data_IF_537779559346
#
_entry.id   IF_537779559346
#
_cell.length_a   1.000
_cell.length_b   1.000
_cell.length_c   1.000
_cell.angle_alpha   90.00
_cell.angle_beta   90.00
_cell.angle_gamma   90.00
#
_symmetry.space_group_name_H-M   'P 1'
#
loop_
_entity.id
_entity.type
_entity.pdbx_description
1 polymer ?
#
# COMPACT_ATOMS: atom_id res chain seq x y z
N UNK A 1 70.10 -72.64 -69.99
CA UNK A 1 68.90 -71.98 -70.33
C UNK A 1 67.91 -71.88 -69.32
N UNK A 2 68.15 -72.69 -67.63
CA UNK A 2 67.46 -72.70 -66.62
C UNK A 2 67.49 -71.45 -65.71
N UNK A 3 69.66 -70.73 -65.70
CA UNK A 3 69.79 -70.09 -64.85
C UNK A 3 68.83 -68.80 -65.13
N UNK A 4 68.89 -68.27 -66.40
CA UNK A 4 68.42 -67.17 -67.07
C UNK A 4 67.14 -66.94 -66.89
N UNK A 5 66.34 -68.13 -66.70
CA UNK A 5 64.80 -67.96 -66.36
C UNK A 5 64.23 -68.13 -64.46
N UNK A 6 65.18 -68.20 -64.30
CA UNK A 6 65.15 -68.04 -62.37
C UNK A 6 65.14 -66.73 -62.38
N UNK A 7 66.28 -65.86 -62.87
CA UNK A 7 66.97 -64.39 -62.89
C UNK A 7 65.43 -63.59 -62.88
N UNK A 8 65.56 -63.64 -64.22
CA UNK A 8 63.74 -63.13 -64.53
C UNK A 8 62.84 -63.18 -63.58
N UNK A 9 62.28 -63.94 -63.22
CA UNK A 9 61.21 -64.21 -62.32
C UNK A 9 61.76 -63.58 -61.26
N UNK A 10 62.83 -63.52 -60.67
CA UNK A 10 62.80 -63.09 -59.41
C UNK A 10 62.89 -61.60 -59.32
N UNK A 11 63.33 -60.81 -60.19
CA UNK A 11 62.95 -59.25 -60.61
C UNK A 11 61.78 -58.89 -60.95
N UNK A 12 60.62 -59.63 -60.88
CA UNK A 12 59.39 -59.48 -61.33
C UNK A 12 59.21 -60.13 -59.87
N UNK A 13 59.17 -60.71 -58.43
CA UNK A 13 58.60 -60.90 -57.35
C UNK A 13 59.23 -59.97 -56.62
N UNK A 14 60.46 -59.46 -56.84
CA UNK A 14 60.84 -57.97 -56.11
C UNK A 14 59.98 -56.79 -56.36
N UNK A 15 59.91 -56.83 -57.74
CA UNK A 15 59.61 -55.66 -58.34
C UNK A 15 57.71 -55.15 -57.59
N UNK A 16 57.20 -56.32 -57.56
CA UNK A 16 55.56 -56.82 -56.61
C UNK A 16 55.42 -56.34 -55.38
N UNK A 17 56.48 -57.15 -54.80
CA UNK A 17 56.54 -56.79 -53.59
C UNK A 17 57.36 -55.40 -53.34
N UNK A 18 57.48 -54.47 -53.78
CA UNK A 18 57.83 -53.02 -53.52
C UNK A 18 56.30 -52.14 -53.97
N UNK A 19 55.79 -52.73 -54.81
CA UNK A 19 54.54 -52.10 -55.18
C UNK A 19 53.58 -52.55 -53.97
N UNK A 20 53.74 -53.70 -53.41
CA UNK A 20 52.92 -53.66 -52.39
C UNK A 20 53.26 -53.12 -50.84
N UNK A 21 54.38 -52.89 -50.90
CA UNK A 21 55.15 -52.38 -49.52
C UNK A 21 54.63 -51.02 -49.99
N UNK A 22 54.84 -50.09 -50.80
CA UNK A 22 54.23 -49.04 -51.70
C UNK A 22 52.78 -48.64 -51.00
N UNK A 23 51.98 -49.82 -51.67
CA UNK A 23 50.52 -49.19 -51.59
C UNK A 23 50.12 -49.70 -50.29
N UNK A 24 50.63 -50.94 -49.31
CA UNK A 24 50.11 -50.50 -48.15
C UNK A 24 50.63 -49.85 -46.68
N UNK A 25 52.05 -49.54 -47.42
CA UNK A 25 52.73 -48.93 -46.31
C UNK A 25 52.41 -47.41 -46.41
N UNK A 26 51.56 -46.65 -47.30
CA UNK A 26 51.08 -45.87 -47.09
C UNK A 26 49.66 -45.79 -46.71
N UNK A 27 48.75 -46.41 -46.41
CA UNK A 27 47.54 -46.85 -46.51
C UNK A 27 46.75 -46.91 -45.13
N UNK A 28 47.49 -46.88 -44.21
CA UNK A 28 46.86 -46.81 -42.53
C UNK A 28 47.96 -45.18 -42.17
N UNK A 29 47.87 -44.23 -41.96
CA UNK A 29 47.26 -42.86 -41.53
C UNK A 29 46.35 -43.27 -40.83
N UNK A 30 45.99 -44.06 -39.92
CA UNK A 30 44.86 -44.02 -38.98
C UNK A 30 44.55 -41.97 -38.35
N UNK A 31 44.40 -40.84 -38.98
CA UNK A 31 44.39 -40.03 -38.47
C UNK A 31 43.28 -40.15 -37.28
N UNK A 32 43.68 -40.40 -36.09
CA UNK A 32 42.82 -39.74 -35.17
C UNK A 32 43.17 -38.02 -34.83
N UNK A 33 42.89 -37.54 -35.89
CA UNK A 33 42.96 -35.68 -35.82
C UNK A 33 41.32 -36.03 -35.67
N UNK A 34 40.60 -36.38 -34.93
CA UNK A 34 39.29 -35.55 -34.33
C UNK A 34 39.77 -34.84 -33.56
N UNK A 35 39.71 -33.23 -33.88
CA UNK A 35 39.88 -32.38 -33.29
C UNK A 35 39.33 -31.93 -31.97
N UNK A 36 39.39 -32.24 -31.01
CA UNK A 36 38.51 -31.96 -29.58
C UNK A 36 38.23 -30.55 -29.30
N UNK A 37 37.08 -30.25 -29.39
CA UNK A 37 36.16 -28.86 -29.47
C UNK A 37 36.05 -28.78 -27.73
N UNK A 38 36.03 -27.84 -27.16
CA UNK A 38 35.62 -27.35 -25.81
C UNK A 38 34.48 -26.74 -26.04
N UNK A 39 33.43 -27.61 -26.18
CA UNK A 39 32.17 -26.53 -26.20
C UNK A 39 31.55 -26.27 -25.22
N UNK A 40 30.60 -25.44 -25.04
CA UNK A 40 30.44 -24.70 -23.66
C UNK A 40 28.83 -24.65 -23.95
N UNK A 41 28.00 -25.24 -23.55
CA UNK A 41 26.53 -25.28 -24.00
C UNK A 41 25.74 -24.24 -23.57
N UNK A 42 25.54 -23.30 -24.18
CA UNK A 42 24.50 -21.81 -23.63
C UNK A 42 23.45 -22.13 -23.13
N UNK A 43 23.15 -22.26 -22.16
CA UNK A 43 21.65 -22.01 -21.76
C UNK A 43 21.17 -20.06 -21.33
N UNK A 44 20.18 -20.37 -22.04
CA UNK A 44 19.31 -18.69 -22.82
C UNK A 44 18.27 -19.07 -21.47
N UNK A 45 19.13 -17.83 -20.85
CA UNK A 45 17.80 -17.12 -19.54
C UNK A 45 17.18 -15.98 -19.84
N UNK A 46 15.81 -16.78 -20.10
CA UNK A 46 14.58 -15.42 -20.63
C UNK A 46 14.16 -15.38 -19.14
N UNK A 47 14.58 -14.06 -19.70
CA UNK A 47 14.04 -12.77 -18.34
C UNK A 47 12.92 -11.96 -19.00
N UNK A 48 11.76 -12.30 -18.30
CA UNK A 48 10.78 -11.31 -18.74
C UNK A 48 10.84 -9.70 -17.69
N UNK A 49 10.54 -8.69 -18.21
CA UNK A 49 10.82 -7.45 -17.50
C UNK A 49 9.65 -7.01 -17.64
N UNK A 50 8.50 -6.33 -16.95
CA UNK A 50 7.42 -5.97 -16.39
C UNK A 50 7.85 -4.44 -15.72
N UNK A 51 7.45 -3.86 -16.49
CA UNK A 51 7.07 -2.14 -16.08
C UNK A 51 5.78 -2.15 -15.13
N UNK A 52 5.75 -1.52 -13.64
CA UNK A 52 4.77 -1.37 -13.22
C UNK A 52 5.18 -0.17 -12.13
N UNK A 53 3.76 0.40 -11.66
CA UNK A 53 3.49 1.43 -10.83
C UNK A 53 3.19 0.97 -9.16
N UNK A 54 4.44 1.17 -8.13
CA UNK A 54 3.93 1.06 -7.03
C UNK A 54 3.30 1.52 -6.60
N UNK A 55 2.16 1.21 -5.62
CA UNK A 55 0.92 1.86 -5.04
C UNK A 55 0.69 1.05 -3.69
N UNK A 56 0.46 1.96 -2.86
CA UNK A 56 0.08 1.29 -1.19
C UNK A 56 -1.22 0.31 -2.09
N UNK A 57 -1.56 -0.64 -1.03
CA UNK A 57 -2.94 -1.33 -0.96
C UNK A 57 -4.37 -0.59 -1.19
N UNK A 58 -4.58 0.21 0.11
CA UNK A 58 -5.10 0.67 0.73
C UNK A 58 -4.66 2.33 1.32
N UNK A 59 -5.59 3.52 0.48
CA UNK A 59 -5.13 4.88 0.47
C UNK A 59 -6.44 5.66 0.53
N UNK A 60 -6.50 6.19 2.47
CA UNK A 60 -7.31 6.76 2.88
C UNK A 60 -6.78 8.36 2.63
N UNK A 61 -8.21 9.63 2.22
CA UNK A 61 -7.63 10.77 2.44
C UNK A 61 -8.56 11.04 3.46
N UNK A 62 -7.40 11.74 4.32
CA UNK A 62 -8.27 12.43 5.61
C UNK A 62 -7.97 14.46 5.31
N UNK A 63 -8.49 15.18 5.91
CA UNK A 63 -8.92 16.48 5.53
C UNK A 63 -8.93 17.27 6.74
N UNK A 64 -7.81 18.10 6.62
CA UNK A 64 -7.42 19.18 7.65
C UNK A 64 -8.81 20.64 7.44
N UNK A 65 -9.56 20.43 6.03
CA UNK A 65 -10.56 21.27 5.93
C UNK A 65 -11.64 21.16 6.88
N UNK A 66 -11.70 22.88 7.84
CA UNK A 66 -13.04 23.02 8.57
C UNK A 66 -14.52 22.60 7.50
N UNK A 67 -15.45 21.72 8.01
CA UNK A 67 -16.43 21.91 7.51
C UNK A 67 -17.62 22.60 7.39
N UNK A 68 -17.81 23.48 8.16
CA UNK A 68 -18.67 25.00 8.00
C UNK A 68 -17.31 26.30 8.35
N UNK A 69 -18.18 27.21 8.41
CA UNK A 69 -17.47 28.55 8.04
C UNK A 69 -17.52 29.21 9.99
N UNK A 70 -18.01 28.83 10.37
CA UNK A 70 -17.90 29.14 11.87
C UNK A 70 -16.57 28.19 12.75
N UNK A 71 -16.29 26.91 11.41
CA UNK A 71 -15.51 26.30 12.38
C UNK A 71 -13.52 26.57 11.78
N UNK A 72 -12.94 26.07 12.91
CA UNK A 72 -11.35 26.82 12.41
C UNK A 72 -10.68 25.59 13.15
N UNK A 73 -9.20 24.76 12.23
CA UNK A 73 -8.69 24.33 12.75
C UNK A 73 -7.64 24.43 13.77
N UNK A 74 -7.34 23.81 14.88
CA UNK A 74 -6.85 24.54 15.55
C UNK A 74 -5.48 23.56 16.31
N UNK A 75 -5.34 22.18 15.93
CA UNK A 75 -4.34 21.75 16.00
C UNK A 75 -4.15 20.89 14.95
N UNK A 76 -2.77 20.80 14.77
CA UNK A 76 -2.21 19.25 13.64
C UNK A 76 -1.18 18.46 14.44
N UNK A 77 -1.72 16.91 14.91
CA UNK A 77 -0.93 16.54 15.98
C UNK A 77 -0.09 15.89 15.37
N UNK A 78 0.41 15.47 14.25
CA UNK A 78 1.21 14.67 13.44
C UNK A 78 2.10 15.88 12.17
N UNK A 79 2.85 15.09 11.73
CA UNK A 79 3.95 15.40 10.61
C UNK A 79 3.82 14.50 9.54
N UNK A 80 4.60 15.36 8.46
CA UNK A 80 4.44 14.34 6.78
C UNK A 80 4.97 12.75 7.52
N UNK A 81 4.81 12.05 6.49
CA UNK A 81 5.41 10.67 7.10
C UNK A 81 5.52 10.13 8.34
N UNK A 82 4.68 10.69 9.26
CA UNK A 82 4.44 10.43 10.71
C UNK A 82 3.57 8.68 10.62
N UNK A 83 4.14 7.75 11.00
CA UNK A 83 3.12 6.41 11.25
C UNK A 83 1.94 7.00 12.55
N UNK A 84 0.90 6.52 11.38
CA UNK A 84 -0.12 7.12 12.46
C UNK A 84 -1.13 4.83 12.81
N UNK A 85 -1.43 5.83 14.15
CA UNK A 85 -2.25 4.45 14.37
C UNK A 85 -3.69 4.58 14.11
N UNK A 86 -4.62 3.59 14.33
CA UNK A 86 -6.07 3.61 13.78
C UNK A 86 -6.94 4.33 15.09
N UNK A 87 -7.50 5.37 14.92
CA UNK A 87 -8.30 5.98 16.08
C UNK A 87 -7.20 7.42 16.79
N UNK A 88 -5.96 7.36 16.27
CA UNK A 88 -5.82 8.22 16.58
C UNK A 88 -5.80 9.78 16.04
N UNK A 89 -6.24 10.82 16.93
CA UNK A 89 -6.21 12.43 16.41
C UNK A 89 -5.02 12.74 15.80
N UNK A 90 -5.60 13.29 14.13
CA UNK A 90 -4.65 14.03 13.26
C UNK A 90 -4.82 15.54 13.32
N UNK A 91 -6.36 15.75 13.45
CA UNK A 91 -6.14 17.09 13.72
C UNK A 91 -7.51 17.92 14.65
N UNK A 92 -7.31 19.29 14.60
CA UNK A 92 -8.37 19.27 16.09
C UNK A 92 -9.14 20.61 15.45
N UNK A 93 -10.29 20.75 15.43
CA UNK A 93 -10.81 21.68 14.95
C UNK A 93 -11.86 22.29 16.59
N UNK A 94 -11.92 23.86 16.28
CA UNK A 94 -13.00 24.66 17.03
C UNK A 94 -14.00 25.23 16.39
N UNK A 95 -15.33 25.43 16.86
CA UNK A 95 -16.67 26.02 16.39
C UNK A 95 -17.01 26.56 17.58
N UNK A 96 -16.79 28.02 16.86
CA UNK A 96 -17.31 29.05 17.71
C UNK A 96 -18.68 29.29 17.61
N UNK A 97 -19.67 28.29 18.67
CA UNK A 97 -21.08 28.41 19.59
C UNK A 97 -21.29 29.61 20.39
N UNK A 98 -20.62 30.80 20.89
CA UNK A 98 -20.88 31.63 21.02
C UNK A 98 -22.32 32.47 21.15
N UNK A 99 -22.80 32.33 20.09
CA UNK A 99 -24.44 32.55 19.53
C UNK A 99 -24.90 31.34 20.41
N UNK A 100 -24.89 30.37 20.05
CA UNK A 100 -25.97 29.46 20.05
C UNK A 100 -25.95 29.28 22.17
N UNK A 101 -25.12 28.96 22.56
CA UNK A 101 -24.52 29.08 24.00
C UNK A 101 -25.25 30.62 24.71
N UNK A 102 -25.54 31.47 23.65
CA UNK A 102 -25.89 32.59 24.22
C UNK A 102 -27.30 32.82 24.63
N UNK A 103 -27.79 32.16 23.53
CA UNK A 103 -29.23 31.22 22.97
C UNK A 103 -29.55 30.73 24.40
N UNK A 104 -29.07 29.30 24.05
CA UNK A 104 -29.43 29.05 25.88
C UNK A 104 -29.43 28.90 26.89
N UNK A 105 -28.67 30.49 26.95
CA UNK A 105 -28.04 31.06 28.31
C UNK A 105 -30.01 31.65 28.41
N UNK A 106 -29.93 32.53 27.91
CA UNK A 106 -31.36 33.41 27.59
C UNK A 106 -32.33 32.38 27.82
N UNK A 107 -32.89 30.94 27.24
CA UNK A 107 -33.78 30.16 27.67
C UNK A 107 -33.64 29.70 29.35
N UNK A 108 -32.60 29.40 30.03
CA UNK A 108 -32.26 29.13 30.72
C UNK A 108 -32.72 29.89 31.98
N UNK A 109 -32.27 31.27 31.26
CA UNK A 109 -32.57 32.81 32.65
C UNK A 109 -34.04 32.32 32.27
N UNK A 110 -34.19 32.91 31.36
CA UNK A 110 -36.68 32.73 31.61
C UNK A 110 -36.90 31.95 31.76
N UNK A 111 -36.56 30.30 31.73
CA UNK A 111 -36.74 29.08 32.88
C UNK A 111 -37.08 29.27 33.82
N UNK A 112 -35.66 29.90 34.55
CA UNK A 112 -35.29 29.98 35.94
C UNK A 112 -36.64 30.98 36.41
N UNK A 113 -37.02 32.49 36.01
CA UNK A 113 -37.29 33.30 36.68
C UNK A 113 -39.19 33.01 36.72
N UNK A 114 -39.43 32.09 35.33
CA UNK A 114 -40.86 31.48 35.37
C UNK A 114 -41.32 30.76 36.55
N UNK A 115 -40.46 29.98 36.60
CA UNK A 115 -39.99 29.30 38.35
C UNK A 115 -40.20 30.00 39.22
N UNK A 116 -39.47 30.97 39.55
CA UNK A 116 -39.33 31.89 40.50
C UNK A 116 -40.61 32.45 40.74
N UNK A 117 -41.39 33.37 39.88
CA UNK A 117 -42.65 33.75 39.75
C UNK A 117 -43.96 33.15 40.07
N UNK A 118 -43.67 31.41 39.70
CA UNK A 118 -44.60 30.70 40.35
C UNK A 118 -44.46 30.53 42.13
N UNK A 119 -42.93 30.35 42.43
CA UNK A 119 -42.93 30.43 43.74
C UNK A 119 -43.36 31.46 44.45
N UNK A 120 -43.62 32.66 43.89
CA UNK A 120 -44.07 34.26 44.84
C UNK A 120 -45.70 34.04 44.57
N UNK A 121 -46.43 33.35 44.08
CA UNK A 121 -47.94 33.56 43.65
C UNK A 121 -49.48 32.47 44.41
N UNK A 122 -50.35 32.94 44.80
CA UNK A 122 -51.42 31.87 45.27
C UNK A 122 -51.80 30.90 43.85
N UNK A 123 -51.72 29.60 44.56
CA UNK A 123 -51.72 28.52 43.59
C UNK A 123 -52.67 27.79 42.95
N UNK A 124 -53.07 27.47 42.16
CA UNK A 124 -54.06 26.79 41.26
C UNK A 124 -53.56 26.04 40.85
N UNK A 125 -54.27 24.88 40.24
CA UNK A 125 -54.17 23.51 39.44
C UNK A 125 -53.57 23.49 38.08
N UNK A 126 -53.90 24.79 37.40
CA UNK A 126 -53.42 25.00 35.82
C UNK A 126 -51.43 25.79 36.23
N UNK A 127 -51.63 26.19 37.21
CA UNK A 127 -50.09 27.04 37.56
C UNK A 127 -49.24 25.57 37.86
N UNK A 128 -49.43 24.45 38.60
CA UNK A 128 -48.87 23.15 38.68
C UNK A 128 -48.54 22.52 36.92
N UNK A 129 -49.42 22.63 36.42
CA UNK A 129 -48.88 22.34 34.82
C UNK A 129 -47.64 23.29 34.11
N UNK A 130 -47.87 24.67 34.75
CA UNK A 130 -47.11 25.31 33.73
C UNK A 130 -45.86 25.20 34.57
N UNK A 131 -45.70 25.17 35.83
CA UNK A 131 -44.51 24.88 36.40
C UNK A 131 -43.66 23.73 35.90
N UNK A 132 -44.73 22.50 35.80
CA UNK A 132 -43.60 21.47 35.47
C UNK A 132 -43.17 21.42 33.86
N UNK A 133 -43.77 22.26 33.13
CA UNK A 133 -43.37 22.80 31.85
C UNK A 133 -42.53 23.82 31.79
N UNK A 134 -42.02 24.34 32.67
CA UNK A 134 -40.93 25.66 32.76
C UNK A 134 -40.04 24.63 33.32
N UNK A 135 -39.75 23.54 34.18
CA UNK A 135 -39.13 22.68 34.35
C UNK A 135 -38.18 22.13 33.38
N UNK A 136 -39.24 21.21 32.40
CA UNK A 136 -39.00 20.71 31.44
C UNK A 136 -38.24 21.56 30.22
N UNK A 137 -38.32 22.64 29.90
CA UNK A 137 -37.51 23.60 29.56
C UNK A 137 -36.46 24.01 30.07
N UNK A 138 -36.76 24.15 30.83
CA UNK A 138 -35.21 24.91 31.90
C UNK A 138 -34.30 23.18 31.66
N UNK A 139 -34.25 21.93 31.47
CA UNK A 139 -33.69 20.49 31.66
C UNK A 139 -33.53 20.25 29.90
N UNK A 140 -34.20 20.95 29.03
CA UNK A 140 -33.96 20.49 27.92
C UNK A 140 -32.88 21.82 27.33
N UNK A 141 -32.93 22.89 28.14
CA UNK A 141 -32.14 24.26 27.61
C UNK A 141 -30.25 23.44 28.28
N UNK A 142 -30.49 23.13 29.70
CA UNK A 142 -29.24 22.75 29.96
C UNK A 142 -28.87 21.62 29.23
N UNK A 143 -29.23 20.72 29.04
CA UNK A 143 -29.20 19.67 27.75
C UNK A 143 -28.51 19.85 26.43
N UNK A 144 -29.21 21.31 25.70
CA UNK A 144 -28.61 21.99 24.72
C UNK A 144 -27.03 22.35 25.16
N UNK A 145 -27.01 23.20 26.09
CA UNK A 145 -25.76 23.61 26.45
C UNK A 145 -24.61 22.54 26.73
N UNK A 146 -24.86 21.22 26.86
CA UNK A 146 -23.96 19.93 26.97
C UNK A 146 -24.11 19.63 25.45
N UNK A 147 -24.53 19.12 24.74
CA UNK A 147 -24.58 19.16 23.24
C UNK A 147 -23.69 20.45 22.48
N UNK A 148 -24.12 21.51 23.32
CA UNK A 148 -22.68 22.73 22.26
C UNK A 148 -21.92 22.59 22.85
N UNK A 149 -21.42 22.28 24.29
CA UNK A 149 -19.74 22.52 24.98
C UNK A 149 -19.20 20.71 24.28
N UNK A 150 -19.86 19.88 23.83
CA UNK A 150 -19.37 18.48 22.98
C UNK A 150 -19.20 18.85 21.87
N UNK A 151 -19.88 19.70 20.85
CA UNK A 151 -19.67 20.13 19.83
C UNK A 151 -18.39 21.09 19.77
N UNK A 152 -18.44 21.90 20.33
CA UNK A 152 -17.78 22.80 19.98
C UNK A 152 -16.03 22.33 19.48
N UNK A 153 -15.45 21.36 19.95
CA UNK A 153 -14.36 20.63 19.81
C UNK A 153 -14.66 19.52 19.32
N UNK A 154 -14.43 19.18 17.68
CA UNK A 154 -14.51 18.26 17.16
C UNK A 154 -12.24 17.58 16.69
N UNK A 155 -12.68 16.17 16.59
CA UNK A 155 -11.08 15.48 16.43
C UNK A 155 -10.98 14.50 15.71
#
# INVERSE_FOLDING_TARGET
>A
MKKIKIAIWGINVVLIAVILFLVLGNGFKNDNNKTDYKTYTVQRDNTNYFNGIVQETDKQAVSDQPKSEDETLTSTHVINGQKVTKGEVLFSFYRDMSSDLASANAEIQQAQLAIQAYNSTDKTTADKIELSKNQEVLAEAQAKINKINKAQNRT
#
